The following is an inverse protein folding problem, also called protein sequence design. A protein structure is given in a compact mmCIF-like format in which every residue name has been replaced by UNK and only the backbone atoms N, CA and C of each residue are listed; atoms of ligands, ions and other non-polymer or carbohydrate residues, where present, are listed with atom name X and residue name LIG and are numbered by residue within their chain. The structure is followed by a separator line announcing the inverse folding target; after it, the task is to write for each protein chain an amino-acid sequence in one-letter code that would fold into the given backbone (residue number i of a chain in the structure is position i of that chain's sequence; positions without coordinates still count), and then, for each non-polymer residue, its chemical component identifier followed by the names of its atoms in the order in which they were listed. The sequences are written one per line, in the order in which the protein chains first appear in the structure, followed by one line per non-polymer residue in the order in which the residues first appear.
data_IF_902365091698
#
_entry.id   IF_902365091698
#
_cell.length_a   1.000
_cell.length_b   1.000
_cell.length_c   1.000
_cell.angle_alpha   90.00
_cell.angle_beta   90.00
_cell.angle_gamma   90.00
#
_symmetry.space_group_name_H-M   'P 1'
#
loop_
_entity.id
_entity.type
_entity.pdbx_description
1 polymer ?
#
# COMPACT_ATOMS: atom_id res chain seq x y z
N UNK A 1 -24.03 6.86 -11.96
CA UNK A 1 -22.77 6.39 -12.33
C UNK A 1 -22.30 4.95 -12.12
N UNK A 2 -21.99 4.26 -13.28
CA UNK A 2 -21.58 2.84 -13.02
C UNK A 2 -20.26 2.65 -12.32
N UNK A 3 -20.65 1.48 -11.10
CA UNK A 3 -19.64 1.29 -10.65
C UNK A 3 -18.89 0.30 -11.00
N UNK A 4 -17.79 0.81 -11.66
CA UNK A 4 -16.63 -0.27 -11.95
C UNK A 4 -15.81 -1.08 -11.22
N UNK A 5 -15.88 -2.54 -11.36
CA UNK A 5 -14.95 -2.63 -10.57
C UNK A 5 -13.46 -3.13 -11.16
N UNK A 6 -12.22 -3.08 -10.72
CA UNK A 6 -11.30 -3.17 -11.83
C UNK A 6 -10.16 -3.70 -10.84
N UNK A 7 -9.56 -5.24 -11.42
CA UNK A 7 -8.57 -5.70 -11.01
C UNK A 7 -7.03 -4.88 -10.91
N UNK A 8 -6.51 -5.02 -9.52
CA UNK A 8 -5.43 -4.32 -9.76
C UNK A 8 -4.34 -4.58 -8.79
N UNK A 9 -3.15 -4.67 -9.55
CA UNK A 9 -1.86 -5.53 -8.67
C UNK A 9 -1.28 -4.55 -7.68
N UNK A 10 -1.60 -3.02 -7.71
CA UNK A 10 -1.06 -2.11 -6.64
C UNK A 10 -1.72 -2.39 -5.55
N UNK A 11 -2.74 -2.84 -5.15
CA UNK A 11 -3.21 -3.29 -4.10
C UNK A 11 -2.50 -4.85 -3.16
N UNK A 12 -2.12 -5.32 -3.86
CA UNK A 12 -0.82 -6.14 -3.30
C UNK A 12 0.57 -5.89 -2.79
N UNK A 13 0.99 -4.78 -4.06
CA UNK A 13 2.07 -4.41 -3.77
C UNK A 13 2.32 -3.13 -2.57
N UNK A 14 0.63 -2.30 -2.82
CA UNK A 14 0.64 -1.56 -1.20
C UNK A 14 0.90 -2.32 0.16
N UNK A 15 0.38 -3.52 -0.03
CA UNK A 15 0.62 -4.79 0.98
C UNK A 15 1.71 -4.92 1.46
N UNK A 16 2.72 -5.65 0.63
CA UNK A 16 4.30 -5.95 0.17
C UNK A 16 4.96 -5.04 0.36
N UNK A 17 4.72 -3.59 -0.06
CA UNK A 17 6.02 -2.74 0.65
C UNK A 17 6.17 -2.41 1.72
N UNK A 18 5.29 -2.40 2.67
CA UNK A 18 5.90 -1.81 4.22
C UNK A 18 6.31 -3.43 4.82
N UNK A 19 6.24 -4.40 4.33
CA UNK A 19 5.94 -5.68 4.88
C UNK A 19 7.26 -5.84 4.65
N UNK A 20 7.84 -6.00 3.34
CA UNK A 20 9.19 -6.13 2.64
C UNK A 20 10.28 -4.73 3.53
N UNK A 21 10.10 -4.11 3.65
CA UNK A 21 10.62 -2.63 4.44
C UNK A 21 11.10 -3.30 5.82
N UNK A 22 10.14 -3.52 6.22
CA UNK A 22 10.16 -4.06 7.79
C UNK A 22 11.13 -4.92 8.06
N UNK A 23 11.18 -6.12 6.73
CA UNK A 23 12.44 -7.03 6.69
C UNK A 23 13.61 -6.69 6.69
N UNK A 24 13.68 -5.78 5.80
CA UNK A 24 14.93 -5.36 4.97
C UNK A 24 15.55 -4.48 6.09
N UNK A 25 14.92 -3.75 7.17
CA UNK A 25 15.50 -2.81 8.26
C UNK A 25 15.72 -4.14 9.46
N UNK A 26 14.91 -4.83 9.47
CA UNK A 26 15.52 -6.01 10.62
C UNK A 26 16.85 -6.88 10.30
N UNK A 27 17.33 -7.10 8.89
CA UNK A 27 18.15 -7.62 8.44
C UNK A 27 19.40 -6.36 8.10
N UNK A 28 19.19 -5.33 8.08
CA UNK A 28 20.20 -4.34 8.02
C UNK A 28 20.54 -3.46 9.21
N UNK A 29 19.65 -3.49 9.90
CA UNK A 29 19.86 -2.87 11.21
C UNK A 29 20.84 -2.78 12.15
N UNK A 30 21.85 -3.30 11.70
CA UNK A 30 23.17 -2.75 12.40
C UNK A 30 24.23 -1.81 12.14
N UNK A 31 23.64 -1.06 10.70
CA UNK A 31 23.88 -0.02 10.32
C UNK A 31 22.92 0.96 9.66
N UNK A 32 23.04 2.02 10.92
CA UNK A 32 21.89 3.21 10.79
C UNK A 32 21.46 3.88 9.69
N UNK A 33 22.68 4.03 8.38
CA UNK A 33 22.28 4.47 7.70
C UNK A 33 21.68 3.89 6.40
N UNK A 34 21.74 2.55 6.44
CA UNK A 34 21.32 1.81 5.94
C UNK A 34 20.28 1.13 6.23
N UNK A 35 19.66 1.38 7.68
CA UNK A 35 18.40 1.14 8.55
C UNK A 35 17.23 2.16 7.68
N UNK A 36 17.87 3.53 7.92
CA UNK A 36 16.92 4.78 7.48
C UNK A 36 17.15 4.66 6.27
N UNK A 37 17.69 4.48 5.28
CA UNK A 37 17.88 4.26 3.54
C UNK A 37 16.58 3.43 3.37
N UNK A 38 16.38 2.11 4.17
CA UNK A 38 15.43 0.94 3.44
C UNK A 38 14.10 1.79 4.26
N UNK A 39 13.91 2.35 5.07
CA UNK A 39 12.88 2.78 5.68
C UNK A 39 12.08 3.78 4.93
N UNK A 40 12.85 4.69 4.76
CA UNK A 40 12.80 5.84 3.50
C UNK A 40 11.95 5.54 2.12
N UNK A 41 13.00 4.88 1.71
CA UNK A 41 12.46 3.79 0.49
C UNK A 41 11.22 3.30 0.19
N UNK A 42 11.05 2.43 1.61
CA UNK A 42 9.53 1.90 1.66
C UNK A 42 8.68 2.69 2.04
N UNK A 43 8.61 3.90 2.86
CA UNK A 43 7.98 4.80 2.54
C UNK A 43 8.17 5.78 1.30
N UNK A 44 8.80 5.71 0.88
CA UNK A 44 8.46 6.71 -0.27
C UNK A 44 7.26 6.03 -1.54
N UNK A 45 8.19 4.77 -1.67
CA UNK A 45 7.57 4.02 -2.91
C UNK A 45 5.97 3.47 -2.20
N UNK A 46 5.56 3.09 -0.85
CA UNK A 46 4.11 3.16 -0.56
C UNK A 46 3.49 4.24 -0.78
N UNK A 47 3.91 5.65 -0.46
CA UNK A 47 3.20 6.75 -1.11
C UNK A 47 2.88 6.97 -2.60
N UNK A 48 3.57 6.39 -3.12
CA UNK A 48 3.68 6.84 -4.66
C UNK A 48 2.71 5.79 -5.23
N UNK A 49 2.81 4.68 -4.57
CA UNK A 49 1.74 3.37 -5.11
C UNK A 49 0.32 3.67 -4.81
N UNK A 50 0.15 4.07 -3.54
CA UNK A 50 -1.17 5.07 -3.06
C UNK A 50 -1.74 5.75 -3.76
N UNK A 51 -1.24 6.80 -4.26
CA UNK A 51 -0.71 8.33 -4.82
C UNK A 51 -1.46 7.85 -6.19
N UNK A 52 -0.83 6.69 -6.98
CA UNK A 52 -0.88 6.16 -8.01
C UNK A 52 -2.72 5.42 -8.16
N UNK A 53 -2.80 5.08 -7.20
CA UNK A 53 -4.62 4.61 -6.92
C UNK A 53 -5.93 5.95 -7.17
N UNK A 54 -5.23 6.96 -6.59
CA UNK A 54 -6.38 7.92 -6.26
C UNK A 54 -6.87 8.38 -7.77
N UNK A 55 -6.41 8.59 -8.72
CA UNK A 55 -6.70 8.63 -10.00
C UNK A 55 -8.05 7.66 -10.55
N UNK A 56 -7.76 6.16 -10.44
CA UNK A 56 -8.93 5.05 -10.42
C UNK A 56 -10.23 5.26 -9.77
N UNK A 57 -9.77 5.67 -8.48
CA UNK A 57 -10.80 5.63 -7.18
C UNK A 57 -11.62 7.16 -7.60
N UNK A 58 -10.72 8.00 -7.75
CA UNK A 58 -11.87 9.49 -8.38
C UNK A 58 -12.41 9.35 -9.37
N UNK A 59 -12.17 8.79 -10.27
CA UNK A 59 -12.93 8.55 -11.64
C UNK A 59 -14.01 7.48 -11.17
N UNK A 60 -14.41 6.94 -10.18
CA UNK A 60 -15.68 6.46 -9.70
C UNK A 60 -14.98 4.52 -9.99
N UNK A 61 -14.34 4.51 -10.07
CA UNK A 61 -13.59 3.07 -9.80
C UNK A 61 -13.40 2.25 -8.49
N UNK A 62 -13.91 0.78 -8.60
CA UNK A 62 -13.35 0.55 -6.84
C UNK A 62 -12.10 -0.54 -7.57
N UNK A 63 -10.96 -0.54 -7.02
CA UNK A 63 -10.12 -1.51 -7.44
C UNK A 63 -10.19 -2.78 -6.14
N UNK A 64 -9.78 -3.95 -6.78
CA UNK A 64 -10.08 -5.21 -5.95
C UNK A 64 -8.67 -6.25 -6.40
N UNK A 65 -8.58 -6.56 -5.77
CA UNK A 65 -7.36 -7.83 -6.08
C UNK A 65 -7.93 -9.12 -5.00
N UNK A 66 -8.28 -10.45 -5.97
CA UNK A 66 -8.33 -11.48 -4.70
C UNK A 66 -6.79 -12.31 -4.90
N UNK A 67 -6.51 -12.77 -3.69
CA UNK A 67 -6.02 -13.18 -2.96
C UNK A 67 -5.74 -14.82 -2.80
N UNK A 68 -7.12 -15.37 -2.50
CA UNK A 68 -7.20 -16.52 -2.21
C UNK A 68 -8.91 -17.16 -2.06
N UNK A 69 -8.96 -17.88 -2.46
CA UNK A 69 -10.68 -18.33 -2.03
C UNK A 69 -10.19 -19.09 -0.59
N UNK A 70 -10.94 -19.39 0.68
CA UNK A 70 -10.74 -20.30 1.73
C UNK A 70 -12.01 -21.63 1.60
N UNK A 71 -13.22 -21.21 0.93
CA UNK A 71 -14.19 -21.87 0.70
C UNK A 71 -15.15 -21.61 -0.57
N UNK A 72 -16.10 -22.02 -1.38
CA UNK A 72 -16.45 -21.90 -1.85
C UNK A 72 -17.53 -20.92 -1.59
N UNK A 73 -17.84 -19.81 -2.71
CA UNK A 73 -18.31 -18.73 -1.70
C UNK A 73 -17.97 -17.84 -0.98
N UNK A 74 -16.68 -18.02 -0.37
CA UNK A 74 -15.38 -16.79 0.75
C UNK A 74 -14.23 -16.77 0.15
N UNK A 75 -13.80 -15.55 -0.26
CA UNK A 75 -12.93 -15.06 -0.56
C UNK A 75 -12.35 -13.68 -0.24
N UNK A 76 -11.19 -14.16 -0.04
CA UNK A 76 -10.26 -12.94 0.63
C UNK A 76 -9.42 -12.37 -0.58
N UNK A 77 -9.78 -10.52 -0.25
CA UNK A 77 -9.92 -10.17 -1.95
C UNK A 77 -8.94 -9.23 -0.96
N UNK A 78 -8.19 -8.13 -1.53
CA UNK A 78 -8.02 -6.26 -1.39
C UNK A 78 -8.88 -5.65 -2.29
N UNK A 79 -9.08 -4.87 -1.25
CA UNK A 79 -10.01 -3.47 -1.88
C UNK A 79 -9.96 -2.14 -1.74
N UNK A 80 -9.84 -1.39 -2.59
CA UNK A 80 -9.47 0.24 -2.50
C UNK A 80 -10.81 0.83 -2.83
N UNK A 81 -11.83 1.31 -2.45
CA UNK A 81 -12.98 2.58 -2.86
C UNK A 81 -12.75 3.73 -2.18
N UNK A 82 -13.72 4.74 -2.42
CA UNK A 82 -13.22 6.33 -2.00
C UNK A 82 -12.76 6.15 -0.28
N UNK A 83 -13.74 5.63 0.74
CA UNK A 83 -12.84 6.21 1.92
C UNK A 83 -11.70 5.08 2.82
N UNK A 84 -11.26 3.63 1.97
CA UNK A 84 -9.86 3.13 2.02
C UNK A 84 -8.95 3.98 1.41
N UNK A 85 -9.02 4.79 0.07
CA UNK A 85 -7.97 5.67 -0.16
C UNK A 85 -7.68 6.51 1.36
N UNK A 86 -8.61 7.56 1.30
CA UNK A 86 -8.81 8.40 2.24
C UNK A 86 -7.72 7.90 3.51
N UNK A 87 -7.85 6.75 4.21
CA UNK A 87 -6.93 6.59 5.13
C UNK A 87 -5.81 5.98 4.22
N UNK A 88 -5.57 4.93 3.56
CA UNK A 88 -3.96 5.09 2.11
C UNK A 88 -3.55 6.01 2.97
N UNK A 89 -3.86 7.26 1.94
CA UNK A 89 -3.09 8.40 1.45
C UNK A 89 -2.46 9.16 2.85
N UNK A 90 -3.83 9.02 3.89
CA UNK A 90 -3.17 9.58 5.01
C UNK A 90 -2.01 8.73 5.66
N UNK A 91 -2.28 7.49 6.04
CA UNK A 91 -1.49 6.37 6.37
C UNK A 91 0.26 6.36 5.58
N UNK A 92 0.23 6.27 4.25
CA UNK A 92 1.03 6.43 4.04
C UNK A 92 2.13 7.55 3.71
N UNK A 93 1.32 8.73 4.00
CA UNK A 93 2.03 9.99 3.63
C UNK A 93 2.56 10.67 5.46
N UNK A 94 1.58 9.78 6.44
CA UNK A 94 2.01 10.44 7.70
C UNK A 94 3.57 9.44 7.67
N UNK A 95 3.18 7.75 7.53
CA UNK A 95 4.30 7.07 7.18
C UNK A 95 5.74 7.57 7.15
N UNK A 96 5.36 8.64 5.96
CA UNK A 96 6.62 8.90 5.22
C UNK A 96 7.37 10.61 5.73
N UNK A 97 6.47 10.91 6.27
CA UNK A 97 6.59 12.10 7.53
C UNK A 97 7.38 11.31 8.85
N UNK A 98 7.20 10.86 9.49
CA UNK A 98 7.58 9.81 10.37
C UNK A 98 9.30 9.10 10.36
N UNK A 99 9.20 8.86 9.08
CA UNK A 99 10.44 7.93 9.09
C UNK A 99 11.58 9.15 8.99
N UNK A 100 11.28 10.47 8.29
CA UNK A 100 12.17 11.87 7.91
C UNK A 100 12.38 12.50 8.98
N UNK A 101 11.40 12.13 10.08
CA UNK A 101 11.56 12.66 11.52
C UNK A 101 12.52 12.18 11.96
N UNK A 102 12.48 10.43 12.06
CA UNK A 102 13.54 9.66 13.09
C UNK A 102 14.55 9.51 12.95
#
# INVERSE_FOLDING_TARGET
MEIQTVHSVKLLLALLVPLIGTLGVMFVGKNENLREGVSSAASIILLLIVASMTRDVWDGKILEYHMFTVLPGLKVTLRADGMSMIFALVASSLWTIAVFYS
#
